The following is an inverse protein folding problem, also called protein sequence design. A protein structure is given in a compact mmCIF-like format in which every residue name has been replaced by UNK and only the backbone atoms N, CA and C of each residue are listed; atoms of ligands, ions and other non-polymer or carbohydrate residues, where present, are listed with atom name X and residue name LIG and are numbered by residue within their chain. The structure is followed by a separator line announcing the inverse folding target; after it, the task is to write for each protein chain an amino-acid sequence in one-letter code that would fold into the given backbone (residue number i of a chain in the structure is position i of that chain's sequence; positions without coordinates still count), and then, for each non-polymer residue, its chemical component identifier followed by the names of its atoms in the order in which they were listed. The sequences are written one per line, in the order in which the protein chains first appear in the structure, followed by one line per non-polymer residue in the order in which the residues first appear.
data_IF_275862088696
#
_entry.id   IF_275862088696
#
_cell.length_a   1.000
_cell.length_b   1.000
_cell.length_c   1.000
_cell.angle_alpha   90.00
_cell.angle_beta   90.00
_cell.angle_gamma   90.00
#
_symmetry.space_group_name_H-M   'P 1'
#
loop_
_entity.id
_entity.type
_entity.pdbx_description
1 polymer ?
#
# COMPACT_ATOMS: atom_id res chain seq x y z
N UNK A 1 -53.30 34.59 -41.30
CA UNK A 1 -52.21 34.36 -41.22
C UNK A 1 -51.25 34.32 -39.97
N UNK A 2 -51.23 32.92 -39.22
CA UNK A 2 -51.16 32.94 -37.95
C UNK A 2 -49.54 32.44 -37.79
N UNK A 3 -48.54 33.14 -37.45
CA UNK A 3 -47.37 33.02 -37.35
C UNK A 3 -46.79 32.49 -35.90
N UNK A 4 -46.38 31.36 -36.25
CA UNK A 4 -45.63 30.80 -34.94
C UNK A 4 -44.28 31.06 -34.53
N UNK A 5 -44.14 31.60 -33.64
CA UNK A 5 -43.20 32.39 -32.76
C UNK A 5 -42.20 31.21 -32.12
N UNK A 6 -41.19 30.58 -32.60
CA UNK A 6 -40.57 29.38 -31.83
C UNK A 6 -39.39 29.90 -31.17
N UNK A 7 -39.22 29.59 -29.59
CA UNK A 7 -38.44 30.19 -28.90
C UNK A 7 -37.28 29.45 -28.74
N UNK A 8 -36.05 30.31 -28.42
CA UNK A 8 -34.66 29.56 -28.19
C UNK A 8 -34.70 29.01 -27.56
N UNK A 9 -33.91 27.35 -27.49
CA UNK A 9 -33.42 26.52 -26.57
C UNK A 9 -32.73 27.01 -25.97
N UNK A 10 -32.58 27.11 -24.56
CA UNK A 10 -32.25 27.44 -22.90
C UNK A 10 -31.16 26.51 -23.19
N UNK A 11 -29.53 26.69 -23.35
CA UNK A 11 -28.60 26.07 -23.37
C UNK A 11 -28.19 25.90 -21.64
N UNK A 12 -28.62 24.82 -20.86
CA UNK A 12 -27.61 24.80 -19.68
C UNK A 12 -26.41 24.79 -19.83
N UNK A 13 -25.67 25.17 -18.61
CA UNK A 13 -24.46 24.90 -18.21
C UNK A 13 -23.67 23.64 -17.72
N UNK A 14 -23.30 23.28 -18.40
CA UNK A 14 -22.53 21.76 -17.92
C UNK A 14 -21.56 22.20 -17.12
N UNK A 15 -22.13 21.53 -15.65
CA UNK A 15 -21.29 21.76 -14.72
C UNK A 15 -20.35 20.60 -14.92
N UNK A 16 -18.99 21.61 -14.72
CA UNK A 16 -17.45 20.67 -14.92
C UNK A 16 -17.43 20.57 -13.40
N UNK A 17 -17.35 19.17 -13.43
CA UNK A 17 -17.23 18.74 -12.01
C UNK A 17 -15.77 18.45 -11.78
N UNK A 18 -15.27 19.17 -10.64
CA UNK A 18 -14.14 19.62 -10.49
C UNK A 18 -13.22 18.19 -9.96
N UNK A 19 -12.37 17.38 -10.48
CA UNK A 19 -11.83 16.47 -10.50
C UNK A 19 -11.17 17.08 -9.52
N UNK A 20 -11.05 16.51 -8.05
CA UNK A 20 -10.56 16.38 -6.85
C UNK A 20 -9.03 15.22 -6.87
N UNK A 21 -7.77 15.17 -7.53
CA UNK A 21 -7.15 14.30 -7.58
C UNK A 21 -6.05 14.88 -6.36
N UNK A 22 -7.25 13.57 -5.50
CA UNK A 22 -6.67 13.42 -4.37
C UNK A 22 -5.47 12.86 -4.58
N UNK A 23 -4.12 13.67 -3.81
CA UNK A 23 -2.85 13.11 -3.81
C UNK A 23 -2.79 12.04 -3.11
N UNK A 24 -2.05 11.04 -3.52
CA UNK A 24 -1.71 9.29 -3.03
C UNK A 24 -0.46 9.85 -2.17
N UNK A 25 -0.53 10.51 -1.03
CA UNK A 25 1.13 10.24 0.01
C UNK A 25 1.58 8.84 -0.23
N UNK A 26 2.30 8.98 -1.06
CA UNK A 26 3.30 7.61 -1.26
C UNK A 26 4.35 7.22 -0.35
N UNK A 27 4.23 6.71 0.89
CA UNK A 27 5.15 6.49 1.47
C UNK A 27 6.10 5.32 1.33
N UNK A 28 6.62 5.92 -0.10
CA UNK A 28 7.51 4.54 -0.83
C UNK A 28 8.88 4.77 -0.81
N UNK A 29 8.78 3.29 0.66
CA UNK A 29 10.13 2.75 0.88
C UNK A 29 10.48 2.10 -0.17
N UNK A 30 11.63 2.44 -0.61
CA UNK A 30 12.58 1.50 -1.96
C UNK A 30 12.70 0.05 -1.49
N UNK A 31 12.93 -0.70 -2.37
CA UNK A 31 13.84 -1.41 -1.85
C UNK A 31 15.46 -1.45 -1.54
N UNK A 32 15.23 -2.09 -0.54
CA UNK A 32 16.98 -1.62 0.22
C UNK A 32 16.72 -0.86 1.86
N UNK A 33 15.50 -0.12 1.72
CA UNK A 33 15.16 0.55 2.64
C UNK A 33 15.19 0.08 4.15
N UNK A 34 16.30 0.77 4.97
CA UNK A 34 16.01 -0.39 6.36
C UNK A 34 14.85 0.46 6.84
N UNK A 35 13.88 -0.44 7.21
CA UNK A 35 12.71 0.19 8.19
C UNK A 35 12.63 -0.72 9.33
N UNK A 36 11.54 -0.05 10.71
CA UNK A 36 11.34 -0.20 11.29
C UNK A 36 9.83 -0.89 11.50
N UNK A 37 8.82 -1.91 12.39
CA UNK A 37 7.33 -2.15 12.37
C UNK A 37 7.88 -1.19 13.81
N UNK A 38 6.77 -0.34 13.37
CA UNK A 38 5.83 0.12 14.65
C UNK A 38 4.41 -0.18 15.26
N UNK A 39 4.17 -0.87 14.32
CA UNK A 39 2.48 -1.41 14.61
C UNK A 39 3.32 -3.12 15.39
N UNK A 40 1.74 -3.44 16.19
CA UNK A 40 1.97 -4.86 16.74
C UNK A 40 1.56 -5.55 15.31
N UNK A 41 2.42 -6.61 14.76
CA UNK A 41 1.98 -7.40 13.59
C UNK A 41 2.31 -8.87 14.35
N UNK A 42 1.48 -9.64 14.23
CA UNK A 42 1.68 -11.33 14.64
C UNK A 42 1.90 -11.99 13.56
N UNK A 43 3.13 -12.82 13.38
CA UNK A 43 3.37 -13.49 12.28
C UNK A 43 3.77 -15.04 12.54
N UNK A 44 2.98 -15.80 11.92
CA UNK A 44 3.32 -16.99 12.22
C UNK A 44 3.71 -18.48 11.52
N UNK A 45 3.93 -17.71 10.11
CA UNK A 45 4.92 -18.50 9.43
C UNK A 45 6.39 -18.24 9.15
N UNK A 46 6.93 -17.99 10.54
CA UNK A 46 8.73 -17.55 10.96
C UNK A 46 9.12 -19.03 11.14
N UNK A 47 10.00 -19.33 10.15
CA UNK A 47 11.34 -20.72 10.09
C UNK A 47 11.72 -20.99 11.95
N UNK A 48 11.70 -21.95 12.19
CA UNK A 48 12.40 -23.01 13.25
C UNK A 48 10.96 -22.69 14.85
N UNK A 49 10.34 -21.45 14.50
CA UNK A 49 8.80 -21.08 15.39
C UNK A 49 7.32 -21.63 14.70
N UNK A 50 7.44 -22.37 13.74
CA UNK A 50 5.86 -22.62 13.19
C UNK A 50 5.37 -22.76 13.94
N UNK A 51 3.70 -21.76 14.17
CA UNK A 51 3.19 -21.99 14.66
C UNK A 51 3.10 -21.39 15.83
N UNK A 52 3.94 -20.38 16.57
CA UNK A 52 4.13 -19.68 17.35
C UNK A 52 3.73 -17.64 16.98
N UNK A 53 3.24 -17.24 17.84
CA UNK A 53 2.94 -15.74 17.28
C UNK A 53 3.80 -15.41 18.11
N UNK A 54 4.83 -14.78 16.27
CA UNK A 54 6.14 -13.64 16.50
C UNK A 54 5.84 -12.56 16.35
N UNK A 55 5.58 -11.90 17.24
CA UNK A 55 5.26 -9.98 17.56
C UNK A 55 6.51 -9.39 16.83
N UNK A 56 6.33 -8.38 15.66
CA UNK A 56 7.10 -7.95 14.92
C UNK A 56 7.35 -6.92 15.28
N UNK A 57 6.69 -6.26 16.48
CA UNK A 57 6.73 -4.35 16.74
C UNK A 57 8.15 -4.32 17.43
N UNK A 58 8.93 -3.50 17.11
CA UNK A 58 10.34 -2.72 17.09
C UNK A 58 11.19 -3.37 16.42
N UNK A 59 10.89 -4.28 15.52
CA UNK A 59 12.33 -5.16 14.95
C UNK A 59 12.65 -4.20 13.70
N UNK A 60 13.74 -4.21 13.22
CA UNK A 60 14.50 -3.49 12.48
C UNK A 60 14.66 -4.89 11.54
N UNK A 61 14.26 -4.09 10.14
CA UNK A 61 14.64 -4.93 8.54
C UNK A 61 14.50 -4.15 7.54
N UNK A 62 14.77 -5.35 6.28
CA UNK A 62 15.27 -4.70 5.17
C UNK A 62 14.34 -4.59 4.42
N UNK A 63 13.62 -4.09 3.44
CA UNK A 63 12.34 -4.09 2.04
C UNK A 63 13.24 -4.79 0.71
N UNK A 64 12.56 -5.70 1.08
CA UNK A 64 13.22 -6.57 0.23
C UNK A 64 12.45 -6.52 -1.56
N UNK A 65 11.30 -6.42 -1.29
CA UNK A 65 11.05 -5.76 -2.91
C UNK A 65 9.05 -5.38 -2.90
N UNK A 66 8.80 -4.68 -3.43
CA UNK A 66 7.32 -4.24 -3.77
C UNK A 66 6.35 -5.35 -4.42
N UNK A 67 5.39 -5.64 -3.66
CA UNK A 67 3.80 -6.75 -4.59
C UNK A 67 3.03 -5.65 -5.42
N UNK A 68 3.18 -4.14 -5.75
CA UNK A 68 2.38 -3.34 -6.05
C UNK A 68 2.33 -3.40 -7.53
N UNK A 69 3.15 -4.03 -8.26
CA UNK A 69 3.05 -4.14 -9.60
C UNK A 69 4.02 -5.35 -9.76
N UNK A 70 3.01 -6.38 -10.75
CA UNK A 70 3.88 -8.14 -10.64
C UNK A 70 3.00 -7.95 -12.57
N UNK A 71 4.99 -8.39 -13.45
CA UNK A 71 4.56 -8.20 -14.46
C UNK A 71 4.12 -7.03 -15.72
N UNK A 72 4.23 -6.04 -14.58
CA UNK A 72 3.68 -4.36 -15.73
C UNK A 72 2.30 -4.46 -15.54
N UNK A 73 1.23 -5.43 -14.42
CA UNK A 73 -0.41 -5.42 -14.07
C UNK A 73 0.03 -4.75 -11.80
N UNK A 74 -1.05 -3.50 -11.90
CA UNK A 74 -1.02 -3.30 -10.94
C UNK A 74 -1.77 -4.54 -10.36
N UNK A 75 -1.45 -4.91 -9.34
CA UNK A 75 -1.91 -5.94 -8.25
C UNK A 75 -2.83 -5.21 -6.88
N UNK A 76 -3.78 -5.80 -7.09
CA UNK A 76 -5.00 -5.22 -5.64
C UNK A 76 -4.05 -6.02 -3.98
N UNK A 77 -2.99 -6.12 -3.78
CA UNK A 77 -2.35 -6.52 -3.07
C UNK A 77 -2.72 -5.34 -1.73
N UNK A 78 -3.37 -6.41 -0.61
CA UNK A 78 -4.09 -5.07 0.73
C UNK A 78 -2.17 -4.58 1.40
N UNK A 79 -1.07 -5.86 1.20
CA UNK A 79 -0.23 -5.63 2.28
C UNK A 79 1.33 -5.50 1.10
N UNK A 80 1.35 -4.35 0.34
CA UNK A 80 2.41 -4.41 -0.82
C UNK A 80 3.68 -4.21 -0.34
N UNK A 81 4.65 -4.28 0.64
CA UNK A 81 5.70 -3.80 1.38
C UNK A 81 6.16 -5.53 1.68
N UNK A 82 6.92 -5.92 0.85
CA UNK A 82 7.87 -6.96 1.88
C UNK A 82 9.22 -7.40 2.45
N UNK A 83 8.87 -7.44 3.45
CA UNK A 83 10.19 -6.71 4.76
C UNK A 83 11.11 -8.44 5.06
N UNK A 84 12.53 -8.49 4.70
CA UNK A 84 13.01 -9.55 5.29
C UNK A 84 13.71 -8.84 6.66
N UNK A 85 13.45 -9.68 7.60
CA UNK A 85 12.98 -9.53 8.98
C UNK A 85 14.37 -10.80 9.44
N UNK A 86 15.65 -10.08 10.40
CA UNK A 86 16.34 -11.46 10.70
C UNK A 86 15.83 -12.01 11.98
N UNK A 87 15.86 -13.46 11.42
CA UNK A 87 15.13 -14.38 13.33
C UNK A 87 16.12 -14.45 14.18
N UNK A 88 15.66 -14.10 15.30
CA UNK A 88 17.06 -13.32 16.67
C UNK A 88 17.10 -15.04 16.95
N UNK A 89 16.54 -16.38 16.79
CA UNK A 89 16.77 -17.25 17.07
C UNK A 89 17.97 -18.11 16.18
N UNK A 90 19.15 -17.31 15.56
CA UNK A 90 19.94 -17.71 14.74
C UNK A 90 18.85 -18.76 13.54
N UNK A 91 18.11 -18.19 12.93
CA UNK A 91 17.41 -18.91 11.77
C UNK A 91 17.62 -18.37 10.09
N UNK A 92 16.92 -18.68 9.67
CA UNK A 92 16.78 -18.03 8.11
C UNK A 92 15.51 -17.01 8.24
N UNK A 93 16.35 -15.96 7.61
CA UNK A 93 15.47 -14.65 7.83
C UNK A 93 14.52 -15.36 6.79
N UNK A 94 12.91 -14.52 7.39
CA UNK A 94 11.41 -14.72 7.06
C UNK A 94 11.73 -13.19 6.24
N UNK A 95 10.16 -13.39 5.17
CA UNK A 95 9.96 -11.78 4.75
C UNK A 95 8.09 -12.32 4.99
N UNK A 96 8.31 -10.91 5.36
CA UNK A 96 6.81 -10.27 5.85
C UNK A 96 6.27 -9.40 5.26
N UNK A 97 5.04 -9.86 4.84
CA UNK A 97 3.78 -8.73 4.44
C UNK A 97 3.35 -7.91 5.15
N UNK A 98 3.83 -6.49 4.54
CA UNK A 98 3.25 -5.65 5.82
C UNK A 98 3.06 -4.60 5.13
N UNK A 99 2.06 -3.63 5.83
CA UNK A 99 1.85 -1.96 5.16
C UNK A 99 2.70 -0.94 5.35
N UNK A 100 2.61 0.10 4.10
CA UNK A 100 3.63 1.44 4.77
C UNK A 100 2.89 1.84 5.81
N UNK A 101 1.97 1.91 6.23
CA UNK A 101 1.27 2.21 7.48
C UNK A 101 1.81 1.67 8.99
N UNK A 102 2.29 0.82 8.83
CA UNK A 102 2.99 0.15 9.87
C UNK A 102 4.52 -0.31 10.02
N UNK A 103 5.34 0.51 9.11
CA UNK A 103 6.30 0.57 8.94
C UNK A 103 6.78 2.10 9.18
N UNK A 104 8.02 2.39 9.72
CA UNK A 104 8.74 3.83 10.23
C UNK A 104 10.12 3.39 9.27
N UNK A 105 10.39 4.33 8.96
CA UNK A 105 12.01 4.83 7.99
C UNK A 105 13.26 4.24 9.47
N UNK A 106 13.93 3.81 9.68
CA UNK A 106 14.85 3.04 10.26
C UNK A 106 16.35 4.07 10.13
#
# INVERSE_FOLDING_TARGET
MFSISTPPLRASPLRFARSTSRSVKVNAFAPGDKVRVKSSVVVYHVPKSKGAATELQGMVGVVDSRADEHEGKKTSATMPCKVALPNPNGGKDFIAHVEEAELEAA
#
